data_IF_886452908013
#
_entry.id   IF_886452908013
#
_cell.length_a   1.000
_cell.length_b   1.000
_cell.length_c   1.000
_cell.angle_alpha   90.00
_cell.angle_beta   90.00
_cell.angle_gamma   90.00
#
_symmetry.space_group_name_H-M   'P 1'
#
loop_
_entity.id
_entity.type
_entity.pdbx_description
1 polymer ?
#
# COMPACT_ATOMS: atom_id res chain seq x y z
N UNK A 1 -20.42 -23.44 -0.52
CA UNK A 1 -19.23 -23.66 -1.14
C UNK A 1 -18.95 -25.11 -1.58
N UNK A 2 -19.49 -26.13 -0.85
CA UNK A 2 -19.06 -27.40 -1.19
C UNK A 2 -20.29 -28.07 -1.97
N UNK A 3 -21.23 -27.40 -2.67
CA UNK A 3 -22.17 -27.82 -3.55
C UNK A 3 -21.47 -27.28 -4.91
N UNK A 4 -20.82 -26.57 -5.48
CA UNK A 4 -19.95 -25.97 -6.35
C UNK A 4 -19.13 -26.87 -6.81
N UNK A 5 -18.49 -27.11 -5.60
CA UNK A 5 -16.92 -28.20 -5.92
C UNK A 5 -17.75 -29.11 -6.44
N UNK A 6 -18.88 -30.00 -5.73
CA UNK A 6 -18.97 -31.17 -6.56
C UNK A 6 -19.89 -31.06 -7.51
N UNK A 7 -20.49 -30.41 -8.22
CA UNK A 7 -21.04 -30.05 -9.45
C UNK A 7 -19.82 -29.90 -10.54
N UNK A 8 -18.57 -29.29 -9.80
CA UNK A 8 -17.31 -29.78 -10.76
C UNK A 8 -17.12 -31.01 -11.20
N UNK A 9 -17.35 -31.83 -9.84
CA UNK A 9 -16.50 -33.82 -10.19
C UNK A 9 -17.53 -34.13 -11.01
N UNK A 10 -18.67 -33.89 -10.86
CA UNK A 10 -20.08 -34.87 -11.50
C UNK A 10 -19.48 -35.33 -13.04
N UNK A 11 -19.09 -34.67 -13.98
CA UNK A 11 -18.61 -35.02 -15.28
C UNK A 11 -17.30 -35.97 -15.33
N UNK A 12 -16.39 -35.77 -14.39
CA UNK A 12 -14.82 -37.02 -14.58
C UNK A 12 -15.99 -38.64 -13.62
N UNK A 13 -16.61 -38.29 -12.87
CA UNK A 13 -17.47 -39.54 -11.65
C UNK A 13 -18.07 -40.09 -13.40
N UNK A 14 -18.77 -39.35 -13.68
CA UNK A 14 -19.64 -40.16 -15.00
C UNK A 14 -18.44 -40.62 -15.88
N UNK A 15 -17.28 -40.24 -16.55
CA UNK A 15 -16.82 -41.11 -17.25
C UNK A 15 -16.26 -41.71 -16.76
N UNK A 16 -15.47 -42.17 -15.22
CA UNK A 16 -14.77 -43.44 -14.89
C UNK A 16 -15.92 -44.29 -14.46
N UNK A 17 -17.20 -44.27 -14.22
CA UNK A 17 -17.98 -45.06 -14.03
C UNK A 17 -18.77 -45.34 -15.55
N UNK A 18 -18.78 -44.77 -16.74
CA UNK A 18 -18.91 -45.38 -17.67
C UNK A 18 -17.96 -46.30 -18.73
N UNK A 19 -16.55 -45.80 -17.81
CA UNK A 19 -14.99 -46.77 -18.06
C UNK A 19 -15.16 -47.91 -17.38
N UNK A 20 -15.58 -48.05 -16.27
CA UNK A 20 -15.97 -49.32 -15.30
C UNK A 20 -17.30 -50.15 -15.71
N UNK A 21 -17.91 -49.86 -16.68
CA UNK A 21 -19.38 -50.13 -17.17
C UNK A 21 -18.35 -51.13 -18.43
N UNK A 22 -17.74 -50.31 -19.09
CA UNK A 22 -16.78 -51.01 -20.46
C UNK A 22 -16.37 -52.06 -19.60
N UNK A 23 -15.35 -51.97 -18.78
CA UNK A 23 -14.51 -52.80 -18.14
C UNK A 23 -14.98 -54.02 -17.91
N UNK A 24 -16.36 -54.09 -17.35
CA UNK A 24 -17.34 -55.26 -16.53
C UNK A 24 -17.74 -55.79 -17.34
N UNK A 25 -18.02 -55.29 -18.80
CA UNK A 25 -18.77 -55.74 -20.02
C UNK A 25 -17.57 -56.67 -20.57
N UNK A 26 -16.24 -56.46 -20.74
CA UNK A 26 -15.10 -57.01 -21.30
C UNK A 26 -15.19 -58.64 -20.74
N UNK A 27 -16.22 -58.81 -19.45
CA UNK A 27 -16.69 -60.50 -18.73
C UNK A 27 -17.40 -61.27 -19.71
N UNK A 28 -18.21 -60.37 -20.13
CA UNK A 28 -19.45 -61.29 -20.89
C UNK A 28 -19.53 -61.10 -22.52
N UNK A 29 -18.59 -60.51 -23.08
CA UNK A 29 -18.37 -60.23 -24.77
C UNK A 29 -16.83 -61.20 -25.53
N UNK A 30 -17.43 -61.59 -26.63
CA UNK A 30 -15.91 -62.74 -26.70
C UNK A 30 -14.83 -61.97 -27.42
N UNK A 31 -13.91 -63.29 -27.44
CA UNK A 31 -12.07 -62.28 -27.39
C UNK A 31 -12.39 -61.74 -28.83
N UNK A 32 -12.90 -61.60 -29.70
CA UNK A 32 -12.80 -60.63 -31.02
C UNK A 32 -13.42 -59.01 -30.51
N UNK A 33 -14.13 -58.69 -29.32
CA UNK A 33 -14.15 -57.83 -29.11
C UNK A 33 -13.69 -56.99 -27.72
N UNK A 34 -12.39 -58.26 -27.17
CA UNK A 34 -12.14 -58.09 -25.59
C UNK A 34 -11.47 -56.49 -25.71
N UNK A 35 -10.35 -56.45 -26.93
CA UNK A 35 -9.48 -55.21 -26.68
C UNK A 35 -10.22 -54.17 -26.84
N UNK A 36 -11.23 -53.82 -27.88
CA UNK A 36 -11.81 -53.13 -28.37
C UNK A 36 -12.79 -52.36 -26.98
N UNK A 37 -13.24 -52.83 -25.88
CA UNK A 37 -14.18 -52.33 -24.66
C UNK A 37 -12.51 -52.28 -23.59
N UNK A 38 -11.29 -53.03 -23.72
CA UNK A 38 -10.61 -52.76 -23.11
C UNK A 38 -9.55 -50.97 -22.89
N UNK A 39 -9.70 -51.03 -24.24
CA UNK A 39 -9.07 -50.10 -24.61
C UNK A 39 -10.06 -48.22 -24.55
N UNK A 40 -11.26 -48.55 -24.71
CA UNK A 40 -12.87 -47.77 -24.40
C UNK A 40 -12.75 -47.73 -22.75
N UNK A 41 -12.78 -48.50 -22.13
CA UNK A 41 -12.34 -48.27 -20.76
C UNK A 41 -10.87 -47.98 -20.13
N UNK A 42 -9.93 -48.21 -20.61
CA UNK A 42 -8.78 -47.44 -20.62
C UNK A 42 -8.74 -45.84 -20.78
N UNK A 43 -9.56 -45.54 -22.19
CA UNK A 43 -9.71 -44.31 -22.47
C UNK A 43 -10.65 -43.40 -21.60
N UNK A 44 -11.46 -43.91 -21.15
CA UNK A 44 -13.13 -43.57 -20.56
C UNK A 44 -12.24 -42.88 -18.66
N UNK A 45 -11.10 -44.00 -18.08
CA UNK A 45 -9.97 -43.56 -17.11
C UNK A 45 -9.25 -42.64 -17.56
N UNK A 46 -8.50 -42.50 -18.38
CA UNK A 46 -7.03 -41.98 -18.72
C UNK A 46 -7.46 -40.63 -19.17
N UNK A 47 -8.39 -40.08 -19.66
CA UNK A 47 -8.77 -38.62 -20.40
C UNK A 47 -9.38 -38.01 -19.83
N UNK A 48 -10.05 -38.76 -18.33
CA UNK A 48 -10.79 -37.79 -17.34
C UNK A 48 -9.87 -37.48 -16.20
N UNK A 49 -9.06 -38.27 -15.83
CA UNK A 49 -7.85 -38.29 -14.92
C UNK A 49 -7.01 -37.25 -15.29
N UNK A 50 -6.96 -37.52 -16.61
CA UNK A 50 -5.51 -36.33 -16.95
C UNK A 50 -6.15 -34.74 -17.34
N UNK A 51 -7.74 -34.40 -17.67
CA UNK A 51 -8.35 -33.36 -17.49
C UNK A 51 -8.25 -32.69 -16.26
N UNK A 52 -8.93 -33.95 -15.19
CA UNK A 52 -8.63 -33.43 -14.09
C UNK A 52 -7.46 -32.88 -13.17
N UNK A 53 -6.34 -33.85 -13.08
CA UNK A 53 -5.22 -32.76 -13.14
C UNK A 53 -4.76 -31.96 -13.58
N UNK A 54 -4.56 -31.75 -14.82
CA UNK A 54 -4.60 -30.36 -15.21
C UNK A 54 -5.51 -29.27 -14.85
N UNK A 55 -6.61 -29.09 -14.57
CA UNK A 55 -7.79 -28.51 -14.18
C UNK A 55 -7.04 -28.03 -12.71
N UNK A 56 -6.91 -29.25 -12.02
CA UNK A 56 -6.42 -29.15 -10.71
C UNK A 56 -4.76 -28.31 -10.84
N UNK A 57 -3.75 -28.67 -11.60
CA UNK A 57 -2.62 -27.78 -11.33
C UNK A 57 -2.59 -26.30 -11.86
N UNK A 58 -3.83 -26.17 -12.84
CA UNK A 58 -4.18 -24.80 -13.68
C UNK A 58 -4.70 -24.22 -12.45
N UNK A 59 -5.54 -24.35 -11.53
CA UNK A 59 -6.27 -24.07 -10.46
C UNK A 59 -5.51 -23.31 -9.38
N UNK A 60 -4.95 -24.56 -9.10
CA UNK A 60 -3.29 -24.14 -8.28
C UNK A 60 -2.58 -23.18 -9.02
N UNK A 61 -1.93 -23.24 -10.16
CA UNK A 61 -1.16 -22.14 -10.79
C UNK A 61 -1.96 -20.64 -10.82
N UNK A 62 -3.04 -20.64 -11.25
CA UNK A 62 -3.28 -19.49 -11.33
C UNK A 62 -3.87 -19.19 -10.00
N UNK A 63 -4.03 -19.84 -9.05
CA UNK A 63 -4.33 -19.20 -7.30
C UNK A 63 -2.90 -18.47 -7.07
N UNK A 64 -1.91 -19.27 -7.13
CA UNK A 64 -0.43 -18.66 -6.53
C UNK A 64 0.18 -17.57 -7.23
N UNK A 65 -0.43 -17.34 -8.84
CA UNK A 65 -0.78 -16.31 -9.52
C UNK A 65 -1.18 -14.91 -9.11
N UNK A 66 -2.37 -15.21 -9.12
CA UNK A 66 -3.28 -14.11 -8.34
C UNK A 66 -2.84 -13.45 -7.15
N UNK A 67 -2.33 -14.95 -6.43
CA UNK A 67 -1.65 -14.22 -4.86
C UNK A 67 -0.73 -13.44 -5.07
N UNK A 68 0.31 -13.93 -5.99
CA UNK A 68 1.61 -12.84 -6.12
C UNK A 68 1.82 -11.68 -6.83
N UNK A 69 0.08 -11.42 -7.63
CA UNK A 69 0.23 -10.57 -7.85
C UNK A 69 -0.47 -9.39 -7.42
N UNK A 70 -1.49 -9.85 -6.15
CA UNK A 70 -2.35 -9.58 -4.99
C UNK A 70 -0.81 -8.98 -4.08
N UNK A 71 0.13 -9.54 -3.85
CA UNK A 71 1.24 -9.78 -2.75
C UNK A 71 1.75 -7.98 -3.39
N UNK A 72 2.24 -8.40 -4.17
CA UNK A 72 2.92 -7.04 -5.23
C UNK A 72 2.26 -5.69 -5.48
N UNK A 73 0.85 -5.64 -5.51
CA UNK A 73 0.16 -4.47 -5.39
C UNK A 73 0.16 -4.12 -3.91
N UNK A 74 -0.23 -5.13 -2.85
CA UNK A 74 -0.49 -4.83 -2.01
C UNK A 74 0.74 -4.00 -0.90
N UNK A 75 1.92 -4.59 -1.61
CA UNK A 75 3.55 -3.94 -1.26
C UNK A 75 3.59 -2.61 -1.61
N UNK A 76 3.13 -2.23 -3.24
CA UNK A 76 2.90 -1.32 -3.59
C UNK A 76 2.06 0.44 -3.03
N UNK A 77 0.60 -0.41 -2.42
CA UNK A 77 0.49 0.60 -1.89
C UNK A 77 0.79 0.93 -0.33
N UNK A 78 1.00 0.01 0.50
CA UNK A 78 1.77 -0.42 1.79
C UNK A 78 2.92 0.77 1.93
N UNK A 79 3.74 0.89 0.72
CA UNK A 79 4.85 1.69 0.60
C UNK A 79 4.28 3.17 0.62
N UNK A 80 3.10 3.48 -0.37
CA UNK A 80 2.76 4.45 -0.49
C UNK A 80 1.86 4.85 0.94
N UNK A 81 1.49 4.19 1.90
CA UNK A 81 0.65 4.35 3.07
C UNK A 81 1.68 4.81 4.06
N UNK A 82 3.00 3.98 4.16
CA UNK A 82 3.82 4.22 4.96
C UNK A 82 4.41 5.86 4.97
N UNK A 83 4.85 6.49 3.40
CA UNK A 83 5.05 7.58 3.14
C UNK A 83 4.17 8.26 3.72
N UNK A 84 3.05 8.50 3.36
CA UNK A 84 2.15 9.18 3.92
C UNK A 84 1.84 9.01 5.79
N UNK A 85 2.14 8.14 6.28
CA UNK A 85 2.36 7.81 7.79
C UNK A 85 3.57 8.66 8.21
N UNK A 86 4.37 8.65 7.24
CA UNK A 86 5.87 9.32 8.04
C UNK A 86 5.27 10.85 7.41
N UNK A 87 5.06 11.14 7.02
CA UNK A 87 5.00 12.64 6.66
C UNK A 87 3.42 13.47 7.66
N UNK A 88 2.59 12.33 7.52
CA UNK A 88 1.38 13.05 8.91
C UNK A 88 2.02 13.31 10.02
N UNK A 89 2.91 11.45 10.59
CA UNK A 89 3.58 11.95 11.88
C UNK A 89 4.20 12.71 12.23
N UNK A 90 4.69 13.62 11.20
CA UNK A 90 5.95 14.97 10.97
C UNK A 90 4.92 15.59 11.15
N UNK A 91 3.53 15.70 10.83
CA UNK A 91 2.70 17.20 11.08
C UNK A 91 2.14 17.01 12.56
N UNK A 92 2.06 15.90 12.73
CA UNK A 92 1.39 16.01 14.08
C UNK A 92 1.93 16.37 15.05
N UNK A 93 3.43 15.20 15.20
CA UNK A 93 4.36 15.75 15.89
C UNK A 93 5.45 16.88 15.72
N UNK A 94 6.58 16.83 16.40
CA UNK A 94 7.31 17.72 16.01
C UNK A 94 8.61 17.12 14.91
N UNK A 95 9.06 18.05 14.36
CA UNK A 95 10.09 17.31 13.31
C UNK A 95 11.42 16.53 13.91
N UNK A 96 11.33 16.43 15.66
CA UNK A 96 12.52 16.01 16.20
C UNK A 96 12.15 14.54 16.37
N UNK A 97 11.10 14.53 16.70
CA UNK A 97 10.61 12.87 16.29
C UNK A 97 10.94 11.88 15.21
N UNK A 98 12.19 10.88 15.57
CA UNK A 98 12.89 10.10 14.49
C UNK A 98 12.64 8.72 14.07
N UNK A 99 11.77 8.77 15.09
CA UNK A 99 11.29 6.80 15.44
C UNK A 99 10.34 6.63 14.64
N UNK A 100 10.19 6.00 13.46
CA UNK A 100 9.67 5.28 12.39
C UNK A 100 9.25 3.85 12.82
N UNK A 101 9.54 3.06 13.37
CA UNK A 101 9.12 1.77 14.46
C UNK A 101 7.89 1.44 14.39
N UNK A 102 7.99 0.01 13.53
CA UNK A 102 6.31 -0.79 13.79
C UNK A 102 5.23 -0.01 14.42
N UNK A 103 5.95 -0.52 15.97
CA UNK A 103 5.19 -0.19 17.52
C UNK A 103 4.78 1.93 17.02
N UNK A 104 5.44 2.65 16.88
CA UNK A 104 5.35 4.15 16.65
C UNK A 104 4.25 4.10 15.49
N UNK A 105 4.72 3.64 14.99
CA UNK A 105 3.16 3.59 13.55
C UNK A 105 1.70 2.95 14.01
N UNK A 106 2.05 1.67 14.70
CA UNK A 106 0.61 1.39 15.31
C UNK A 106 -0.04 2.23 16.22
N UNK A 107 0.91 2.92 17.27
CA UNK A 107 0.65 3.78 18.44
C UNK A 107 -0.45 5.14 17.92
N UNK A 108 0.76 5.65 16.51
CA UNK A 108 0.18 6.78 15.66
C UNK A 108 -1.71 6.51 15.01
N UNK A 109 -1.31 4.93 14.15
CA UNK A 109 -2.50 4.73 13.80
C UNK A 109 -4.04 4.70 14.50
N UNK A 110 -3.64 4.70 15.83
CA UNK A 110 -3.86 4.30 17.05
C UNK A 110 -4.72 5.67 17.52
N UNK A 111 -4.03 6.79 17.25
CA UNK A 111 -4.90 8.35 17.73
C UNK A 111 -6.07 8.41 18.28
N UNK A 112 -6.73 8.95 18.90
CA UNK A 112 -7.71 9.59 18.95
C UNK A 112 -8.06 10.84 18.34
N UNK A 113 -9.29 11.30 17.48
CA UNK A 113 -9.40 12.40 17.13
C UNK A 113 -9.23 13.80 18.35
N UNK A 114 -9.26 13.49 19.48
CA UNK A 114 -9.01 14.35 20.60
C UNK A 114 -7.69 14.29 20.90
N UNK A 115 -6.46 13.42 20.93
CA UNK A 115 -5.32 13.61 20.86
C UNK A 115 -4.37 14.13 19.47
N UNK A 116 -4.87 13.78 18.60
CA UNK A 116 -4.99 14.66 17.42
C UNK A 116 -4.89 16.31 17.48
N UNK A 117 -6.10 16.66 18.35
CA UNK A 117 -6.72 17.82 18.52
C UNK A 117 -5.27 18.43 18.78
N UNK A 118 -5.00 18.26 20.57
CA UNK A 118 -4.34 18.33 21.62
C UNK A 118 -2.56 18.94 20.74
N UNK A 119 -2.29 17.92 20.59
CA UNK A 119 -0.66 17.81 19.70
C UNK A 119 -0.62 18.62 18.52
N UNK A 120 -1.89 19.23 17.91
CA UNK A 120 -1.46 19.98 16.76
C UNK A 120 -1.85 21.23 16.99
N UNK A 121 -2.10 21.59 18.45
CA UNK A 121 -2.77 23.20 19.29
C UNK A 121 -1.39 23.48 19.88
N UNK A 122 -0.54 22.53 20.17
CA UNK A 122 0.52 22.88 21.47
C UNK A 122 1.84 23.07 20.55
N UNK A 123 1.54 22.56 19.21
CA UNK A 123 3.15 22.54 18.86
C UNK A 123 3.76 23.69 17.70
N UNK A 124 4.83 23.72 17.19
CA UNK A 124 5.33 24.46 16.59
C UNK A 124 5.91 23.79 15.20
N UNK A 125 6.02 24.47 14.28
CA UNK A 125 5.83 23.77 12.67
C UNK A 125 6.97 24.30 11.64
N UNK A 126 8.16 23.72 11.31
CA UNK A 126 8.83 24.33 10.55
C UNK A 126 8.01 24.37 9.10
N UNK A 127 8.17 25.50 8.43
CA UNK A 127 7.52 25.27 6.62
C UNK A 127 7.37 24.50 6.30
N UNK A 128 9.49 24.13 6.14
CA UNK A 128 9.00 22.97 5.23
C UNK A 128 8.72 21.38 5.63
N UNK A 129 8.47 21.47 6.68
CA UNK A 129 7.24 20.19 7.85
C UNK A 129 6.49 20.45 6.86
N UNK A 130 5.28 21.32 6.59
CA UNK A 130 3.66 21.57 6.72
C UNK A 130 3.64 21.78 4.96
N UNK A 131 4.62 22.32 4.28
CA UNK A 131 4.20 23.38 2.82
C UNK A 131 4.33 22.05 1.85
N UNK A 132 4.78 20.91 2.49
CA UNK A 132 4.97 19.67 1.55
C UNK A 132 3.53 19.00 0.80
N UNK A 133 3.87 18.88 -0.46
CA UNK A 133 2.66 18.27 -1.30
C UNK A 133 2.74 16.81 -0.98
N UNK A 134 1.47 16.04 -1.60
CA UNK A 134 1.24 15.01 -1.70
C UNK A 134 1.18 14.44 -3.07
N UNK A 135 1.63 15.03 -3.83
CA UNK A 135 1.15 14.35 -5.49
C UNK A 135 2.09 13.40 -5.91
N UNK A 136 3.39 12.83 -5.14
CA UNK A 136 4.18 11.90 -5.23
C UNK A 136 3.14 11.04 -5.00
N UNK A 137 2.63 10.24 -3.58
CA UNK A 137 1.81 9.57 -3.02
C UNK A 137 0.46 9.59 -3.91
N UNK A 138 -0.10 10.35 -3.76
CA UNK A 138 -1.50 10.68 -5.05
C UNK A 138 -1.13 9.92 -6.58
N UNK A 139 0.13 10.13 -6.79
CA UNK A 139 0.23 9.69 -8.09
C UNK A 139 0.61 7.75 -7.73
N UNK A 140 1.08 7.48 -6.54
CA UNK A 140 1.50 6.13 -6.76
C UNK A 140 -0.01 5.41 -6.42
N UNK A 141 -0.68 5.53 -5.73
CA UNK A 141 -2.24 5.58 -5.72
C UNK A 141 -2.92 5.41 -6.94
N UNK A 142 -2.92 6.43 -7.84
CA UNK A 142 -3.91 6.62 -8.63
C UNK A 142 -3.33 5.76 -10.11
N UNK A 143 -1.78 5.31 -9.64
CA UNK A 143 -1.18 4.63 -11.09
C UNK A 143 -1.95 3.18 -11.02
N UNK A 144 -1.78 2.47 -9.90
CA UNK A 144 -2.54 1.59 -9.13
C UNK A 144 -3.92 1.20 -9.75
N UNK A 145 -4.95 2.20 -9.38
CA UNK A 145 -6.15 2.22 -9.78
C UNK A 145 -6.52 2.26 -10.91
N UNK A 146 -5.33 2.88 -11.88
CA UNK A 146 -5.53 2.75 -13.32
C UNK A 146 -5.30 1.08 -13.87
N UNK A 147 -4.48 0.26 -13.06
CA UNK A 147 -4.04 -1.17 -13.61
C UNK A 147 -5.30 -1.68 -13.67
N UNK A 148 -6.26 -2.47 -14.83
CA UNK A 148 -7.53 -3.18 -14.28
C UNK A 148 -6.60 -4.64 -14.21
N UNK A 149 -5.44 -5.13 -14.51
CA UNK A 149 -4.65 -5.97 -13.99
C UNK A 149 -4.54 -6.66 -12.84
N UNK A 150 -4.11 -5.10 -11.77
CA UNK A 150 -4.07 -5.02 -10.56
C UNK A 150 -5.62 -5.56 -9.88
N UNK A 151 -6.84 -4.84 -10.22
CA UNK A 151 -7.94 -4.46 -9.99
C UNK A 151 -8.40 -5.85 -10.06
N UNK A 152 -8.81 -6.75 -11.10
CA UNK A 152 -9.09 -8.25 -11.64
C UNK A 152 -8.72 -8.61 -10.33
N UNK A 153 -7.78 -8.34 -9.70
CA UNK A 153 -7.33 -9.70 -8.68
C UNK A 153 -7.42 -9.08 -6.95
N UNK A 154 -8.15 -8.03 -7.32
CA UNK A 154 -8.14 -7.52 -5.57
C UNK A 154 -9.97 -7.68 -5.02
N UNK A 155 -10.23 -7.68 -4.11
CA UNK A 155 -11.37 -7.83 -3.61
C UNK A 155 -12.36 -6.86 -3.66
N UNK A 156 -13.82 -5.87 -3.68
CA UNK A 156 -14.19 -4.30 -3.77
C UNK A 156 -13.70 -4.41 -2.48
N UNK A 157 -13.77 -4.70 -1.32
CA UNK A 157 -13.30 -3.95 0.01
C UNK A 157 -12.13 -3.13 -0.17
N UNK A 158 -10.89 -3.93 -0.97
CA UNK A 158 -9.53 -3.65 -0.83
C UNK A 158 -9.67 -2.47 -1.54
N UNK A 159 -10.29 -2.48 -2.96
CA UNK A 159 -10.16 -1.70 -3.75
C UNK A 159 -10.78 -0.42 -3.50
N UNK A 160 -11.93 -0.32 -2.76
CA UNK A 160 -12.99 0.59 -1.96
C UNK A 160 -11.87 1.07 -1.21
N UNK A 161 -11.17 0.87 0.07
CA UNK A 161 -10.14 1.58 0.81
C UNK A 161 -9.14 2.41 0.16
N UNK A 162 -8.69 1.38 -1.05
CA UNK A 162 -7.91 2.36 -1.83
C UNK A 162 -8.19 4.00 -2.13
N UNK A 163 -9.35 3.69 -2.72
CA UNK A 163 -10.04 5.02 -3.04
C UNK A 163 -11.10 5.85 -2.35
N UNK A 164 -11.01 5.38 -0.93
CA UNK A 164 -11.22 6.44 0.30
C UNK A 164 -9.67 6.81 1.13
N UNK A 165 -8.89 6.48 0.81
CA UNK A 165 -7.21 6.82 0.59
C UNK A 165 -7.26 7.93 0.01
N UNK A 166 -6.94 7.55 -0.80
CA UNK A 166 -7.31 8.53 -2.20
C UNK A 166 -8.05 9.63 -1.77
N UNK A 167 -9.07 9.71 -1.40
CA UNK A 167 -9.99 10.83 -1.40
C UNK A 167 -10.00 11.56 -0.45
N UNK A 168 -9.87 10.62 1.17
CA UNK A 168 -9.12 11.86 2.20
C UNK A 168 -7.94 12.32 2.18
N UNK A 169 -6.79 11.38 1.50
CA UNK A 169 -5.32 12.54 1.02
C UNK A 169 -5.81 13.89 0.55
N UNK A 170 -6.42 13.96 -0.89
CA UNK A 170 -6.99 14.98 -1.33
C UNK A 170 -7.78 16.01 -0.33
N UNK A 171 -8.71 15.75 -0.02
CA UNK A 171 -9.20 16.36 1.43
C UNK A 171 -8.72 16.93 2.57
N UNK A 172 -7.52 15.89 2.31
CA UNK A 172 -6.58 16.70 3.31
C UNK A 172 -5.73 17.75 2.63
N UNK A 173 -5.02 17.81 1.75
CA UNK A 173 -4.66 18.34 1.03
C UNK A 173 -5.13 19.79 0.67
N UNK A 174 -6.63 20.12 0.05
CA UNK A 174 -7.36 21.02 0.11
C UNK A 174 -7.38 21.75 1.38
N UNK A 175 -7.58 21.02 2.65
CA UNK A 175 -7.63 22.33 3.88
C UNK A 175 -6.26 22.91 4.38
N UNK A 176 -5.16 22.17 3.82
CA UNK A 176 -3.87 22.31 4.04
C UNK A 176 -3.38 23.47 2.99
N UNK A 177 -4.64 24.16 1.73
CA UNK A 177 -4.34 25.23 0.85
C UNK A 177 -4.85 26.49 1.69
N UNK A 178 -5.41 26.19 2.70
CA UNK A 178 -6.15 27.41 3.32
C UNK A 178 -5.30 28.16 4.01
N UNK A 179 -5.55 29.50 3.73
CA UNK A 179 -4.25 30.43 3.81
C UNK A 179 -4.32 30.89 5.38
N UNK A 180 -5.23 30.90 5.76
CA UNK A 180 -5.13 31.14 7.49
C UNK A 180 -5.33 30.08 8.46
N UNK A 181 -4.71 28.81 7.72
CA UNK A 181 -4.22 27.11 8.79
C UNK A 181 -2.96 27.57 9.36
N UNK A 182 -2.19 27.85 8.59
CA UNK A 182 -1.07 28.03 9.20
C UNK A 182 -0.94 29.63 9.53
N UNK A 183 -0.40 29.81 10.92
CA UNK A 183 -0.07 31.20 11.01
C UNK A 183 1.42 31.82 11.46
N UNK A 184 2.01 32.58 10.42
CA UNK A 184 3.37 32.38 10.43
C UNK A 184 3.98 33.43 11.66
N UNK A 185 5.15 32.43 12.72
CA UNK A 185 5.65 33.46 13.76
C UNK A 185 7.07 34.44 13.38
N UNK A 186 7.04 34.86 14.40
CA UNK A 186 8.34 35.64 13.45
C UNK A 186 9.60 35.00 13.94
N UNK A 187 9.50 33.89 14.45
CA UNK A 187 10.95 32.76 14.63
C UNK A 187 11.26 31.86 12.87
N UNK A 188 12.64 31.86 13.04
CA UNK A 188 13.03 31.53 11.94
C UNK A 188 14.21 30.44 12.35
N UNK A 189 14.17 29.43 11.64
CA UNK A 189 15.10 27.96 12.11
C UNK A 189 16.50 28.34 11.66
N UNK A 190 17.06 28.28 13.07
CA UNK A 190 18.99 28.74 12.72
C UNK A 190 19.74 27.37 12.47
N UNK A 191 20.21 26.89 11.88
CA UNK A 191 21.42 25.80 11.69
C UNK A 191 21.28 24.76 10.54
N UNK A 192 19.89 25.44 9.75
CA UNK A 192 19.09 24.53 8.45
C UNK A 192 19.05 25.44 7.02
N UNK A 193 19.14 24.91 5.97
CA UNK A 193 19.33 25.28 5.31
C UNK A 193 18.53 24.22 3.94
N UNK A 194 17.92 25.04 3.03
CA UNK A 194 16.62 23.99 2.15
C UNK A 194 17.98 24.16 0.81
N UNK A 195 17.76 22.83 -0.13
CA UNK A 195 18.47 22.68 -1.10
C UNK A 195 17.97 21.76 -2.25
N UNK A 196 17.74 22.58 -3.14
CA UNK A 196 16.99 22.33 -4.67
C UNK A 196 17.95 20.78 -4.42
N UNK A 197 17.08 18.92 -4.73
CA UNK A 197 17.39 17.91 -4.99
C UNK A 197 18.46 17.57 -6.71
N UNK A 198 17.50 18.78 -7.48
CA UNK A 198 18.21 18.47 -8.66
C UNK A 198 19.58 19.71 -8.46
N UNK A 199 19.98 20.56 -8.07
CA UNK A 199 20.98 21.04 -7.85
C UNK A 199 22.00 20.42 -7.20
N UNK A 200 22.02 18.94 -6.58
CA UNK A 200 22.56 18.29 -5.96
C UNK A 200 22.89 16.62 -7.04
N UNK A 201 22.25 16.69 -7.43
CA UNK A 201 22.24 16.08 -8.37
C UNK A 201 20.67 16.02 -9.62
N UNK A 202 22.09 16.37 -11.00
CA UNK A 202 20.81 16.55 -12.06
C UNK A 202 20.12 15.49 -12.65
N UNK A 203 20.80 14.23 -12.14
CA UNK A 203 19.74 12.69 -12.40
C UNK A 203 17.83 13.07 -11.65
N UNK A 204 17.48 14.06 -10.98
CA UNK A 204 16.54 14.39 -10.56
C UNK A 204 15.75 14.81 -11.14
N UNK A 205 15.52 14.80 -12.61
CA UNK A 205 14.86 15.58 -13.48
C UNK A 205 13.60 15.07 -13.16
N UNK A 206 12.73 14.18 -12.83
CA UNK A 206 11.82 13.47 -12.68
C UNK A 206 10.70 13.77 -11.31
N UNK A 207 12.01 14.89 -10.61
CA UNK A 207 11.29 15.57 -9.16
C UNK A 207 11.45 16.71 -9.29
N UNK A 208 11.47 17.88 -9.70
CA UNK A 208 11.58 19.29 -10.14
C UNK A 208 11.74 20.22 -8.73
N UNK A 209 10.71 20.01 -7.90
CA UNK A 209 10.14 20.21 -6.68
C UNK A 209 10.91 19.52 -5.31
N UNK A 210 11.85 18.57 -5.63
CA UNK A 210 12.18 18.10 -4.50
C UNK A 210 12.81 18.78 -3.99
N UNK A 211 12.89 19.15 -2.46
CA UNK A 211 13.98 19.49 -1.79
C UNK A 211 14.77 19.06 -0.54
N UNK A 212 15.52 19.12 -0.35
CA UNK A 212 16.38 18.78 1.09
C UNK A 212 16.48 19.34 2.17
N UNK A 213 15.99 19.63 3.27
CA UNK A 213 16.50 20.16 4.51
C UNK A 213 17.49 19.48 5.08
N UNK A 214 18.59 20.49 5.15
CA UNK A 214 19.85 19.96 5.63
C UNK A 214 19.73 20.40 6.95
N UNK A 215 20.38 19.84 8.79
CA UNK A 215 20.96 20.32 9.45
C UNK A 215 22.46 20.88 9.69
N UNK A 216 22.92 21.40 9.87
CA UNK A 216 24.15 22.01 10.06
C UNK A 216 24.62 20.74 11.09
N UNK A 217 25.82 20.59 10.77
CA UNK A 217 26.69 19.92 12.07
C UNK A 217 28.20 20.49 12.08
N UNK A 218 28.78 21.13 11.58
CA UNK A 218 29.91 21.63 11.27
C UNK A 218 29.68 22.53 10.60
N UNK A 219 31.01 23.73 10.75
CA UNK A 219 30.96 24.49 9.41
C UNK A 219 31.08 24.02 7.53
N UNK A 220 31.47 22.91 7.23
CA UNK A 220 31.46 22.66 5.91
C UNK A 220 30.50 20.66 6.19
N UNK A 221 29.67 20.35 7.36
CA UNK A 221 29.27 19.69 7.19
C UNK A 221 28.31 19.84 7.32
N UNK A 222 26.97 18.98 6.69
CA UNK A 222 25.79 18.76 6.93
C UNK A 222 24.91 17.28 7.05
N UNK A 223 23.97 17.27 7.69
CA UNK A 223 23.17 15.92 7.50
C UNK A 223 21.68 15.81 7.20
N UNK A 224 21.45 15.74 6.07
CA UNK A 224 19.93 15.39 5.65
C UNK A 224 18.82 15.07 6.94
N UNK A 225 18.33 15.99 7.22
CA UNK A 225 17.40 16.21 8.13
C UNK A 225 16.26 15.81 7.89
N UNK A 226 15.66 16.06 6.70
CA UNK A 226 14.22 15.95 6.04
C UNK A 226 14.12 15.69 4.40
N UNK A 227 13.39 15.57 3.52
CA UNK A 227 12.97 15.87 2.72
C UNK A 227 11.43 15.85 1.71
N UNK A 228 11.45 16.21 0.64
CA UNK A 228 10.05 16.27 0.44
C UNK A 228 9.77 17.62 -0.69
N UNK A 229 8.55 17.05 -1.84
CA UNK A 229 7.96 18.23 -2.30
C UNK A 229 7.36 19.11 -2.47
N UNK A 230 7.80 20.88 -2.55
CA UNK A 230 7.83 21.18 -1.97
C UNK A 230 7.45 22.58 -3.23
N UNK A 231 5.99 23.44 -3.41
CA UNK A 231 5.66 24.52 -4.62
C UNK A 231 6.93 25.56 -4.21
N UNK A 232 7.80 25.82 -5.08
CA UNK A 232 8.43 26.73 -5.68
C UNK A 232 7.94 28.24 -4.89
N UNK A 233 6.56 28.44 -4.58
CA UNK A 233 6.23 29.80 -4.61
C UNK A 233 6.00 29.79 -2.69
N UNK A 234 6.41 28.39 -2.04
CA UNK A 234 6.11 28.04 -0.51
C UNK A 234 7.70 27.99 -0.24
N UNK A 235 9.01 28.21 -1.31
CA UNK A 235 10.53 28.22 -0.68
C UNK A 235 10.75 29.62 0.41
N UNK A 236 10.39 30.14 -0.04
CA UNK A 236 10.68 31.40 1.06
C UNK A 236 10.33 31.20 2.57
N UNK A 237 9.04 30.27 2.70
CA UNK A 237 8.27 30.33 3.51
C UNK A 237 8.78 28.75 4.89
N UNK A 238 10.25 28.34 4.35
CA UNK A 238 10.43 26.85 4.96
C UNK A 238 11.58 26.76 6.10
N UNK A 239 11.43 27.82 6.09
CA UNK A 239 12.83 27.71 7.26
C UNK A 239 12.27 28.68 8.26
N UNK A 240 10.47 29.33 7.88
CA UNK A 240 10.12 29.82 9.56
C UNK A 240 9.27 28.81 9.94
N UNK A 241 8.86 29.26 11.05
CA UNK A 241 7.72 28.61 11.72
C UNK A 241 6.81 29.21 11.74
N UNK A 242 5.51 28.31 12.04
CA UNK A 242 4.36 28.33 12.26
C UNK A 242 3.60 27.69 13.19
N UNK A 243 2.00 28.02 14.00
CA UNK A 243 1.38 27.54 14.28
C UNK A 243 -0.10 27.38 13.46
N UNK A 244 -0.86 26.36 14.08
CA UNK A 244 -2.02 25.56 13.28
C UNK A 244 -2.99 27.20 14.01
N UNK A 245 -4.14 27.62 13.31
CA UNK A 245 -4.90 28.52 13.77
C UNK A 245 -5.65 27.38 14.55
N UNK A 246 -6.50 27.99 15.69
CA UNK A 246 -7.09 27.50 16.89
C UNK A 246 -8.26 27.02 16.44
N UNK A 247 -9.13 28.03 15.24
CA UNK A 247 -10.27 27.89 14.84
C UNK A 247 -10.37 26.83 13.86
N UNK A 248 -9.50 26.69 13.72
CA UNK A 248 -9.10 25.13 12.25
C UNK A 248 -8.70 24.00 12.69
N UNK A 249 -8.36 24.00 13.90
CA UNK A 249 -7.48 22.80 14.31
C UNK A 249 -8.21 21.78 14.73
N UNK A 250 -9.58 21.55 14.80
CA UNK A 250 -11.21 20.62 14.32
C UNK A 250 -11.21 20.09 14.24
N UNK A 251 -11.26 21.18 12.88
CA UNK A 251 -11.63 21.13 11.40
C UNK A 251 -10.23 19.89 10.59
N UNK A 252 -8.75 20.70 10.54
CA UNK A 252 -7.62 20.05 10.29
C UNK A 252 -7.40 18.23 11.34
N UNK A 253 -7.85 18.43 12.44
CA UNK A 253 -7.64 16.77 13.22
C UNK A 253 -8.66 15.93 12.23
N UNK A 254 -10.06 16.17 12.10
CA UNK A 254 -11.00 15.42 11.24
C UNK A 254 -10.11 14.70 10.17
N UNK A 255 -9.37 15.53 8.84
CA UNK A 255 -9.00 15.33 7.91
C UNK A 255 -7.96 14.68 8.06
N UNK A 256 -7.00 14.42 9.00
CA UNK A 256 -6.57 13.41 9.21
C UNK A 256 -6.66 12.56 10.06
N UNK A 257 -7.97 12.61 11.01
CA UNK A 257 -8.37 11.26 11.49
C UNK A 257 -8.79 10.37 10.71
N UNK A 258 -10.06 10.73 9.52
CA UNK A 258 -10.22 10.24 8.49
C UNK A 258 -9.21 9.49 7.75
N UNK A 259 -8.48 10.15 7.39
CA UNK A 259 -7.22 9.55 6.72
C UNK A 259 -6.25 8.11 7.48
N UNK A 260 -6.10 8.42 8.59
CA UNK A 260 -5.60 7.15 9.66
C UNK A 260 -6.76 6.13 9.68
N UNK A 261 -8.02 6.57 9.38
CA UNK A 261 -8.87 5.53 9.36
C UNK A 261 -8.76 4.65 8.31
N UNK A 262 -9.17 5.26 6.83
CA UNK A 262 -9.05 4.97 5.79
C UNK A 262 -8.09 4.09 5.50
N UNK A 263 -6.92 4.50 5.93
CA UNK A 263 -5.76 3.23 6.08
C UNK A 263 -5.98 2.41 7.02
N UNK A 264 -6.66 2.49 8.26
CA UNK A 264 -6.59 1.24 9.19
C UNK A 264 -7.33 0.21 8.20
N UNK A 265 -8.33 0.77 7.79
CA UNK A 265 -9.70 -0.27 6.92
C UNK A 265 -9.07 -0.84 5.45
N UNK A 266 -8.20 -0.04 4.85
CA UNK A 266 -6.94 -1.15 4.25
C UNK A 266 -6.09 -2.14 4.86
N UNK A 267 -5.82 -2.17 5.96
CA UNK A 267 -5.02 -3.11 7.09
C UNK A 267 -5.61 -4.52 7.16
N UNK A 268 -6.91 -3.85 7.50
CA UNK A 268 -7.97 -4.84 8.14
C UNK A 268 -8.59 -5.76 6.86
N UNK A 269 -8.75 -4.84 5.82
CA UNK A 269 -8.83 -5.93 4.53
C UNK A 269 -7.81 -6.71 3.57
N UNK A 270 -6.50 -6.44 4.59
CA UNK A 270 -5.60 -6.72 3.81
C UNK A 270 -4.45 -7.73 4.59
N UNK A 271 -4.93 -7.73 5.89
CA UNK A 271 -3.99 -9.07 7.13
C UNK A 271 -3.42 -8.07 8.02
N UNK A 272 -4.20 -6.90 8.21
CA UNK A 272 -3.42 -6.34 9.47
C UNK A 272 -1.62 -6.31 9.63
N UNK A 273 -1.28 -6.51 8.00
CA UNK A 273 0.32 -5.93 8.68
C UNK A 273 1.02 -4.76 6.99
N UNK A 274 1.88 -4.38 7.39
CA UNK A 274 2.18 -3.62 6.15
C UNK A 274 2.79 -4.60 5.71
N UNK A 275 3.40 -4.97 4.34
CA UNK A 275 4.61 -5.97 3.41
C UNK A 275 5.42 -4.56 3.16
N UNK A 276 6.55 -4.89 3.54
CA UNK A 276 7.73 -3.93 3.48
C UNK A 276 8.92 -4.07 2.25
N UNK A 277 9.06 -3.64 1.61
CA UNK A 277 10.17 -4.00 0.16
C UNK A 277 11.33 -3.08 1.02
N UNK A 278 11.98 -4.27 1.91
CA UNK A 278 13.50 -3.73 2.27
C UNK A 278 14.65 -3.26 1.87
N UNK A 279 14.13 -3.28 0.25
CA UNK A 279 15.30 -2.17 -0.64
C UNK A 279 14.69 -0.91 -0.75
N UNK A 280 13.32 -0.70 -0.48
CA UNK A 280 13.02 0.91 -0.31
C UNK A 280 12.92 1.40 1.53
N UNK A 281 12.77 0.38 2.61
CA UNK A 281 12.89 0.67 3.62
C UNK A 281 14.18 -0.06 4.29
N UNK A 282 15.48 0.93 4.82
CA UNK A 282 16.57 -0.15 5.59
C UNK A 282 15.79 -0.53 7.23
N UNK A 283 15.24 -1.67 6.93
CA UNK A 283 15.96 -2.58 8.34
C UNK A 283 16.63 -2.37 9.20
N UNK A 284 16.86 -1.26 10.00
CA UNK A 284 17.83 -1.58 10.96
C UNK A 284 17.74 -2.68 12.30
N UNK A 285 18.25 -3.79 11.98
CA UNK A 285 18.51 -5.16 12.86
C UNK A 285 19.40 -4.64 14.00
N UNK A 286 18.76 -4.37 15.52
CA UNK A 286 19.30 -4.33 16.20
C UNK A 286 20.50 -5.13 16.52
N UNK A 287 21.73 -5.31 16.25
CA UNK A 287 22.77 -5.97 16.29
C UNK A 287 22.62 -6.40 17.99
N UNK A 288 22.26 -7.76 18.03
CA UNK A 288 22.67 -8.20 19.56
C UNK A 288 23.90 -8.13 20.38
N UNK A 289 24.36 -7.27 20.77
CA UNK A 289 25.41 -6.87 21.38
C UNK A 289 25.47 -8.08 22.52
#
# INVERSE_FOLDING_TARGET
MLKRKLLKLLPYLAAIIMGGIFYFLTIFIDERLYDLFINIAAAFFAIPLLYFFYETAESFSHKKLDKEIFDYAKMQVDSELLSILNQLRKIVYTLKEKDFSSETVNRFLSLKKEDLENQLKDNKYLGFQVFKHWGVNEKGLHELLKNPFILERMEDEQIISIISIFKSLGALEAIQQIDELYLETEEIAKGYKVQSGIDMNPENEKSPDRYVLLKHLTEDKFIVYDFGDIPKYNLKKCLKYYKINNKLIRGYAEFIFDLLKDINNWLDATGREFLIDSKIFKVRDKQIV
#
